data_IF_708252489777
#
_entry.id   IF_708252489777
#
_cell.length_a   1.000
_cell.length_b   1.000
_cell.length_c   1.000
_cell.angle_alpha   90.00
_cell.angle_beta   90.00
_cell.angle_gamma   90.00
#
_symmetry.space_group_name_H-M   'P 1'
#
loop_
_entity.id
_entity.type
_entity.pdbx_description
1 polymer ?
#
# COMPACT_ATOMS: atom_id res chain seq x y z
N UNK A 1 4.04 12.42 -7.31
CA UNK A 1 5.48 11.17 -7.46
C UNK A 1 5.53 11.06 -8.55
N UNK A 2 7.64 10.55 -9.26
CA UNK A 2 8.19 10.65 -9.59
C UNK A 2 9.74 11.23 -9.16
N UNK A 3 9.69 11.67 -7.76
CA UNK A 3 10.97 11.82 -7.51
C UNK A 3 11.73 10.38 -6.66
N UNK A 4 12.96 10.81 -6.36
CA UNK A 4 13.36 9.60 -5.78
C UNK A 4 12.90 9.50 -4.27
N UNK A 5 12.52 10.68 -3.57
CA UNK A 5 11.78 10.86 -2.16
C UNK A 5 10.65 10.23 -2.20
N UNK A 6 9.80 10.54 -3.12
CA UNK A 6 8.32 9.97 -3.28
C UNK A 6 8.22 8.31 -3.64
N UNK A 7 9.48 7.29 -4.17
CA UNK A 7 9.59 6.35 -4.28
C UNK A 7 10.37 5.76 -3.02
N UNK A 8 11.49 6.51 -2.85
CA UNK A 8 11.96 5.81 -1.47
C UNK A 8 10.90 5.07 -0.08
N UNK A 9 10.23 6.37 0.47
CA UNK A 9 9.29 6.13 1.48
C UNK A 9 8.01 5.08 1.14
N UNK A 10 7.37 4.81 0.52
CA UNK A 10 6.07 4.10 -0.25
C UNK A 10 7.15 2.83 -0.21
N UNK A 11 8.11 3.03 -1.17
CA UNK A 11 8.62 1.57 -1.55
C UNK A 11 9.25 0.87 -0.52
N UNK A 12 9.76 1.57 0.29
CA UNK A 12 10.41 1.13 1.78
C UNK A 12 9.01 0.72 2.51
N UNK A 13 8.24 1.30 2.49
CA UNK A 13 6.66 0.29 3.33
C UNK A 13 6.39 -0.80 2.74
N UNK A 14 5.85 -0.77 1.50
CA UNK A 14 5.93 -1.71 0.68
C UNK A 14 7.36 -3.01 0.78
N UNK A 15 9.04 -2.79 0.98
CA UNK A 15 9.26 -3.98 0.84
C UNK A 15 9.19 -4.20 2.63
N UNK A 16 9.17 -3.18 3.54
CA UNK A 16 8.89 -3.67 4.84
C UNK A 16 7.88 -4.57 5.13
N UNK A 17 6.39 -4.75 4.17
CA UNK A 17 5.40 -5.05 4.29
C UNK A 17 5.69 -6.64 3.08
N UNK A 18 6.22 -6.81 2.00
CA UNK A 18 6.32 -7.84 1.59
C UNK A 18 7.47 -9.09 2.17
N UNK A 19 8.80 -8.40 2.88
CA UNK A 19 9.20 -9.40 3.81
C UNK A 19 8.69 -9.68 5.06
N UNK A 20 7.75 -9.41 5.76
CA UNK A 20 6.33 -9.42 6.56
C UNK A 20 5.89 -10.99 6.16
N UNK A 21 5.00 -10.61 5.28
CA UNK A 21 4.76 -11.97 4.09
C UNK A 21 5.30 -12.63 3.64
N UNK A 22 6.33 -12.46 3.15
CA UNK A 22 7.31 -13.56 3.49
C UNK A 22 7.87 -14.44 4.60
N UNK A 23 8.21 -13.47 5.32
CA UNK A 23 8.45 -14.65 6.92
C UNK A 23 7.58 -15.48 7.38
N UNK A 24 5.86 -14.65 7.63
CA UNK A 24 4.66 -15.15 7.68
C UNK A 24 4.32 -16.64 6.77
N UNK A 25 4.40 -16.57 5.80
CA UNK A 25 4.70 -17.78 4.79
C UNK A 25 5.70 -18.96 5.14
N UNK A 26 7.13 -18.51 4.79
CA UNK A 26 7.82 -19.26 5.50
C UNK A 26 7.83 -20.15 6.84
N UNK A 27 7.78 -19.07 8.06
CA UNK A 27 7.07 -19.57 8.86
C UNK A 27 5.68 -20.80 9.26
N UNK A 28 4.95 -20.40 8.73
CA UNK A 28 4.04 -21.50 8.52
C UNK A 28 4.52 -22.60 7.92
N UNK A 29 4.33 -22.77 6.89
CA UNK A 29 5.12 -23.70 6.31
C UNK A 29 6.16 -24.78 6.49
N UNK A 30 7.20 -23.65 7.36
CA UNK A 30 7.94 -24.89 8.59
C UNK A 30 7.12 -25.06 9.82
N UNK A 31 5.78 -24.59 10.41
CA UNK A 31 5.83 -25.29 11.26
C UNK A 31 4.44 -26.55 10.96
N UNK A 32 3.94 -26.25 9.82
CA UNK A 32 3.14 -27.35 9.16
C UNK A 32 3.11 -27.10 7.88
N UNK A 33 3.65 -27.93 6.89
CA UNK A 33 3.73 -28.40 5.89
C UNK A 33 2.23 -28.42 4.94
N UNK A 34 1.87 -29.53 5.81
CA UNK A 34 0.58 -29.63 5.23
C UNK A 34 -0.65 -29.15 5.54
N UNK A 35 -0.77 -28.54 6.22
CA UNK A 35 -1.85 -27.17 6.88
C UNK A 35 -1.39 -26.08 5.90
N UNK A 36 0.03 -25.57 5.11
CA UNK A 36 0.13 -24.49 4.30
C UNK A 36 -0.32 -23.73 3.36
N UNK A 37 -1.11 -22.64 3.93
CA UNK A 37 -1.68 -22.01 3.03
C UNK A 37 -0.90 -20.31 2.96
N UNK A 38 -1.13 -19.77 1.92
CA UNK A 38 -0.92 -18.30 1.64
C UNK A 38 -1.97 -17.58 1.85
N UNK A 39 -2.03 -15.84 2.72
CA UNK A 39 -2.60 -15.47 2.95
C UNK A 39 -2.74 -14.19 2.45
N UNK A 40 -4.11 -13.28 2.04
CA UNK A 40 -3.96 -12.32 1.56
C UNK A 40 -3.05 -11.43 2.88
N UNK A 41 -2.80 -11.52 4.19
CA UNK A 41 -2.65 -10.61 5.25
C UNK A 41 -2.18 -11.22 5.98
N UNK A 42 -1.62 -10.73 6.79
CA UNK A 42 -0.81 -11.41 8.14
C UNK A 42 -0.44 -10.75 9.15
N UNK A 43 -1.08 -11.25 10.31
CA UNK A 43 -1.74 -10.69 11.77
C UNK A 43 -0.14 -10.64 12.23
N UNK A 44 0.16 -9.48 13.06
CA UNK A 44 1.14 -8.74 13.71
C UNK A 44 1.07 -9.26 15.31
N UNK A 45 1.77 -10.47 15.79
CA UNK A 45 1.38 -10.77 16.54
C UNK A 45 2.31 -10.04 18.03
N UNK A 46 1.98 -10.14 19.24
CA UNK A 46 2.36 -9.41 20.49
C UNK A 46 1.14 -7.67 20.62
N UNK A 47 1.69 -7.41 21.59
CA UNK A 47 0.92 -6.14 21.93
C UNK A 47 -0.54 -5.82 22.55
N UNK A 48 -0.73 -7.29 23.15
CA UNK A 48 -1.75 -7.88 23.42
C UNK A 48 -3.23 -7.78 22.24
N UNK A 49 -3.00 -8.12 21.15
CA UNK A 49 -3.05 -8.06 19.58
C UNK A 49 -3.67 -6.78 19.39
N UNK A 50 -3.28 -5.75 19.67
CA UNK A 50 -3.67 -4.40 19.23
C UNK A 50 -3.07 -3.84 17.83
N UNK A 51 -2.00 -4.33 17.80
CA UNK A 51 -1.25 -4.44 16.57
C UNK A 51 -1.72 -5.46 15.47
N UNK A 52 -2.78 -6.57 15.47
CA UNK A 52 -3.32 -7.53 14.69
C UNK A 52 -3.32 -6.96 13.61
N UNK A 53 -3.71 -5.58 12.68
CA UNK A 53 -4.29 -5.20 12.14
C UNK A 53 -3.64 -4.59 10.95
N UNK A 54 -2.04 -4.01 11.18
CA UNK A 54 -1.24 -3.61 11.53
C UNK A 54 -0.83 -3.24 9.73
N UNK A 55 -0.62 -4.33 9.62
CA UNK A 55 -0.21 -4.69 7.63
C UNK A 55 -1.39 -4.07 6.78
N UNK A 56 -2.62 -3.90 7.35
CA UNK A 56 -3.99 -3.83 6.88
C UNK A 56 -4.25 -1.91 6.77
N UNK A 57 -3.97 -1.92 8.09
CA UNK A 57 -3.83 -0.28 8.04
C UNK A 57 -2.75 0.63 7.67
N UNK A 58 -1.60 -0.60 7.56
CA UNK A 58 -0.18 0.27 6.65
C UNK A 58 -0.87 0.89 5.00
N UNK A 59 -1.33 -0.63 5.01
CA UNK A 59 -1.61 -0.81 3.24
C UNK A 59 -2.64 0.18 3.01
N UNK A 60 -3.35 0.15 3.86
CA UNK A 60 -4.94 0.84 3.46
C UNK A 60 -4.74 1.95 3.44
N UNK A 61 -4.43 2.96 4.44
CA UNK A 61 -4.48 3.93 5.43
C UNK A 61 -3.38 4.87 4.33
N UNK A 62 -2.17 3.87 4.47
CA UNK A 62 -0.87 4.89 3.38
C UNK A 62 -1.71 5.00 2.02
N UNK A 63 -1.86 3.95 1.24
CA UNK A 63 -2.34 4.10 0.03
C UNK A 63 -3.63 5.41 0.25
N UNK A 64 -4.46 5.54 0.93
CA UNK A 64 -5.29 6.57 1.10
C UNK A 64 -4.66 7.79 1.30
N UNK A 65 -3.55 7.90 1.73
CA UNK A 65 -3.04 9.81 2.27
C UNK A 65 -2.65 9.82 0.53
N UNK A 66 -1.48 8.39 0.47
CA UNK A 66 -0.95 9.20 -1.01
C UNK A 66 -1.60 9.28 -1.88
N UNK A 67 -2.97 8.50 -2.20
CA UNK A 67 -3.86 8.82 -3.01
C UNK A 67 -4.46 10.48 -3.10
N UNK A 68 -4.69 10.78 -2.10
CA UNK A 68 -4.80 12.35 -1.71
C UNK A 68 -3.81 13.08 -2.00
N UNK A 69 -2.54 13.01 -1.59
CA UNK A 69 -1.70 13.76 -2.08
C UNK A 69 -1.00 13.66 -3.94
N UNK A 70 -1.44 12.68 -4.24
CA UNK A 70 -1.21 12.76 -5.65
C UNK A 70 -2.24 13.18 -6.63
N UNK A 71 -3.59 13.48 -6.14
CA UNK A 71 -4.78 13.39 -6.80
C UNK A 71 -5.44 14.72 -6.51
N UNK A 72 -5.11 14.81 -5.19
CA UNK A 72 -5.44 16.52 -4.84
C UNK A 72 -4.62 17.65 -4.65
N UNK A 73 -3.83 16.94 -4.03
CA UNK A 73 -2.90 18.12 -3.17
C UNK A 73 -1.55 18.26 -4.44
N UNK A 74 -1.57 17.86 -5.83
CA UNK A 74 -0.29 18.09 -6.81
C UNK A 74 0.16 19.34 -7.20
N UNK A 75 1.44 19.58 -6.57
CA UNK A 75 2.21 20.91 -6.41
C UNK A 75 2.29 21.59 -7.70
N UNK A 76 1.42 21.49 -8.69
CA UNK A 76 1.55 21.94 -9.90
C UNK A 76 0.20 22.55 -10.40
N UNK A 77 0.22 24.38 -10.60
CA UNK A 77 -0.72 24.84 -10.71
C UNK A 77 -1.49 24.61 -12.38
N UNK A 78 -0.77 24.27 -13.18
CA UNK A 78 -1.06 24.17 -14.55
C UNK A 78 -1.25 22.79 -14.95
N UNK A 79 -2.96 22.38 -15.37
CA UNK A 79 -3.23 21.32 -15.93
C UNK A 79 -2.52 21.07 -17.70
N UNK A 80 -2.43 22.23 -18.05
CA UNK A 80 -2.00 22.28 -19.65
C UNK A 80 -0.88 22.93 -19.63
N UNK A 81 0.00 22.69 -20.10
CA UNK A 81 1.34 22.96 -20.59
C UNK A 81 1.48 23.36 -22.35
N UNK A 82 1.88 24.05 -23.04
CA UNK A 82 1.71 24.03 -24.64
C UNK A 82 1.19 23.78 -25.30
N UNK A 83 -0.51 23.63 -24.74
CA UNK A 83 -1.66 23.41 -25.13
C UNK A 83 -1.84 21.42 -24.92
N UNK A 84 -1.03 20.85 -24.42
CA UNK A 84 -0.94 19.78 -24.46
C UNK A 84 -1.39 19.35 -22.53
N UNK A 85 -1.82 18.14 -22.26
CA UNK A 85 -1.92 17.96 -20.81
C UNK A 85 -0.86 17.54 -20.11
N UNK A 86 -0.68 18.33 -18.84
CA UNK A 86 0.97 18.40 -17.86
C UNK A 86 1.14 16.83 -18.14
N UNK A 87 2.39 16.07 -18.37
CA UNK A 87 2.62 15.03 -18.22
C UNK A 87 2.89 14.78 -16.58
N UNK A 88 3.05 15.62 -15.68
CA UNK A 88 3.51 15.37 -14.23
C UNK A 88 2.17 14.82 -13.48
N UNK A 89 0.45 15.60 -13.91
CA UNK A 89 -1.00 15.44 -13.37
C UNK A 89 -1.24 14.17 -14.45
N UNK A 90 -0.90 13.48 -15.76
CA UNK A 90 -0.64 12.22 -16.09
C UNK A 90 -0.22 11.14 -15.08
N UNK A 91 1.07 11.28 -14.73
CA UNK A 91 2.02 10.57 -13.75
C UNK A 91 1.02 10.37 -12.25
N UNK A 92 0.75 11.50 -11.97
CA UNK A 92 0.04 11.14 -10.87
C UNK A 92 -1.66 10.77 -10.61
N UNK A 93 -2.00 10.84 -11.72
CA UNK A 93 -3.44 10.32 -12.19
C UNK A 93 -3.27 8.95 -12.14
N UNK A 94 -1.85 8.52 -13.24
CA UNK A 94 -1.88 6.68 -13.21
C UNK A 94 -1.03 6.13 -11.81
N UNK A 95 -0.78 7.15 -10.80
CA UNK A 95 -0.26 7.03 -9.42
C UNK A 95 -1.29 6.32 -8.71
N UNK A 96 -2.49 7.63 -8.72
CA UNK A 96 -3.83 7.61 -8.11
C UNK A 96 -4.36 6.20 -8.48
N UNK A 97 -4.57 6.10 -9.59
CA UNK A 97 -5.44 4.61 -10.39
C UNK A 97 -4.48 3.60 -9.83
N UNK A 98 -3.48 3.13 -8.96
CA UNK A 98 -2.81 2.28 -8.64
C UNK A 98 -2.77 2.26 -7.53
N UNK A 99 -2.83 3.44 -6.34
CA UNK A 99 -2.95 3.81 -4.77
C UNK A 99 -4.36 3.64 -4.54
N UNK A 100 -5.62 3.61 -5.24
CA UNK A 100 -7.07 3.32 -5.14
C UNK A 100 -6.97 1.79 -5.33
N UNK A 101 -6.64 0.68 -6.09
CA UNK A 101 -6.60 -0.85 -6.19
C UNK A 101 -6.11 -1.57 -4.24
N UNK A 102 -4.71 -0.29 -3.90
CA UNK A 102 -4.22 -1.16 -2.47
C UNK A 102 -5.25 -0.56 -1.31
N UNK A 103 -5.87 0.74 -1.94
CA UNK A 103 -7.06 1.27 -0.92
C UNK A 103 -8.01 0.53 -0.87
N UNK A 104 -8.95 0.05 -1.62
CA UNK A 104 -9.81 -1.16 -1.66
C UNK A 104 -9.10 -2.14 -1.27
N UNK A 105 -8.03 -3.15 -1.63
CA UNK A 105 -7.70 -4.16 -1.10
C UNK A 105 -7.70 -4.40 0.69
N UNK A 106 -7.00 -2.84 1.20
CA UNK A 106 -6.65 -2.83 2.39
C UNK A 106 -8.20 -3.11 2.93
N UNK A 107 -8.70 -2.04 2.76
CA UNK A 107 -10.52 -1.56 3.35
C UNK A 107 -11.40 -2.66 3.00
N UNK A 108 -11.39 -3.36 2.06
CA UNK A 108 -12.09 -4.78 1.78
C UNK A 108 -11.51 -5.72 2.92
N UNK A 109 -10.49 -5.97 2.75
CA UNK A 109 -9.84 -6.87 3.68
C UNK A 109 -9.84 -6.48 5.24
N UNK A 110 -10.40 -5.57 5.73
CA UNK A 110 -10.26 -4.86 6.92
C UNK A 110 -11.77 -5.72 7.40
N UNK A 111 -12.72 -4.44 6.79
CA UNK A 111 -14.13 -5.55 6.70
C UNK A 111 -14.23 -6.49 6.93
N UNK A 112 -13.76 -7.43 6.36
CA UNK A 112 -14.06 -8.75 6.07
C UNK A 112 -13.27 -10.01 7.03
N UNK A 113 -12.70 -9.24 8.27
CA UNK A 113 -11.62 -9.30 9.11
C UNK A 113 -12.25 -9.31 10.48
N UNK A 114 -13.27 -8.19 11.20
CA UNK A 114 -13.80 -7.50 11.70
C UNK A 114 -14.99 -8.09 11.82
#
# INVERSE_FOLDING_TARGET
>A
MGSFEGHAVPGTLFLVVGLWHIWCSVYRYAMSPEKFWTRIWNPVPGFNGRLRYLELYLVGIGAFIDLFIELVFAPYPEYFVDGVLNRIHLNNFEHSAMLIMFFILGLTTLISVK
#
